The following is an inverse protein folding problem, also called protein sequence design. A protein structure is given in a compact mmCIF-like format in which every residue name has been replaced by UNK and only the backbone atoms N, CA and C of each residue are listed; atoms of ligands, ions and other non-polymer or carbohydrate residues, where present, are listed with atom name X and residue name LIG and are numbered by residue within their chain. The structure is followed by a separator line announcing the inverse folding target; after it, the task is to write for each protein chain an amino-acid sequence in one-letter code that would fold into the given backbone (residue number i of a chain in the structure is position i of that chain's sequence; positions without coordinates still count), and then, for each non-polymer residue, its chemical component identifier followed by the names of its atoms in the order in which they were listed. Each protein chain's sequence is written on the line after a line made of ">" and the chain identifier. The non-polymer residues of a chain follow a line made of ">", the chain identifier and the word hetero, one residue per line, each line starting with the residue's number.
data_IF_897782215169
#
_entry.id   IF_897782215169
#
_cell.length_a   1.000
_cell.length_b   1.000
_cell.length_c   1.000
_cell.angle_alpha   90.00
_cell.angle_beta   90.00
_cell.angle_gamma   90.00
#
_symmetry.space_group_name_H-M   'P 1'
#
loop_
_entity.id
_entity.type
_entity.pdbx_description
1 polymer ?
#
# COMPACT_ATOMS: atom_id res chain seq x y z
N UNK A 1 -35.22 -40.19 -14.15
CA UNK A 1 -34.49 -39.96 -13.37
C UNK A 1 -33.24 -39.09 -13.00
N UNK A 2 -32.47 -39.40 -14.70
CA UNK A 2 -31.38 -38.51 -14.79
C UNK A 2 -31.49 -36.73 -14.20
N UNK A 3 -32.82 -36.42 -14.68
CA UNK A 3 -32.37 -34.87 -14.62
C UNK A 3 -32.55 -34.29 -13.26
N UNK A 4 -33.25 -35.02 -12.50
CA UNK A 4 -32.65 -34.66 -10.99
C UNK A 4 -31.65 -34.75 -10.72
N UNK A 5 -30.59 -35.40 -10.46
CA UNK A 5 -28.91 -35.06 -10.35
C UNK A 5 -28.20 -34.28 -11.29
N UNK A 6 -28.52 -34.27 -12.17
CA UNK A 6 -28.27 -32.77 -13.00
C UNK A 6 -28.54 -31.80 -12.38
N UNK A 7 -29.49 -31.42 -12.10
CA UNK A 7 -30.40 -29.54 -11.17
C UNK A 7 -29.24 -29.69 -9.84
N UNK A 8 -28.99 -30.58 -9.16
CA UNK A 8 -28.79 -30.02 -7.59
C UNK A 8 -27.32 -29.99 -8.27
N UNK A 9 -26.55 -30.69 -8.81
CA UNK A 9 -25.09 -30.05 -9.38
C UNK A 9 -24.63 -28.85 -9.71
N UNK A 10 -25.44 -28.26 -10.41
CA UNK A 10 -25.71 -27.38 -10.97
C UNK A 10 -25.82 -26.32 -9.65
N UNK A 11 -26.80 -26.44 -8.77
CA UNK A 11 -27.39 -25.62 -7.64
C UNK A 11 -25.89 -25.66 -6.49
N UNK A 12 -25.19 -26.83 -6.39
CA UNK A 12 -24.14 -27.07 -5.28
C UNK A 12 -22.84 -26.18 -5.82
N UNK A 13 -22.83 -25.89 -7.33
CA UNK A 13 -21.86 -25.19 -7.84
C UNK A 13 -21.94 -23.85 -7.92
N UNK A 14 -23.30 -23.59 -8.36
CA UNK A 14 -23.65 -21.74 -8.14
C UNK A 14 -23.31 -21.14 -6.47
N UNK A 15 -23.70 -22.16 -5.42
CA UNK A 15 -23.48 -21.92 -4.20
C UNK A 15 -22.19 -21.88 -3.82
N UNK A 16 -21.37 -22.93 -4.57
CA UNK A 16 -20.03 -22.83 -4.25
C UNK A 16 -19.33 -21.71 -4.81
N UNK A 17 -19.54 -20.94 -6.11
CA UNK A 17 -18.73 -20.35 -7.01
C UNK A 17 -19.17 -18.65 -6.42
N UNK A 18 -20.52 -18.66 -5.80
CA UNK A 18 -20.93 -17.19 -4.89
C UNK A 18 -19.80 -16.87 -3.54
N UNK A 19 -19.86 -18.43 -3.30
CA UNK A 19 -18.89 -18.45 -1.88
C UNK A 19 -17.20 -18.16 -2.24
N UNK A 20 -16.56 -18.89 -2.82
CA UNK A 20 -15.61 -18.27 -3.34
C UNK A 20 -15.39 -16.96 -3.72
N UNK A 21 -16.04 -16.15 -4.39
CA UNK A 21 -16.46 -14.93 -4.85
C UNK A 21 -16.09 -14.08 -3.88
N UNK A 22 -17.12 -14.23 -2.82
CA UNK A 22 -16.88 -13.43 -1.44
C UNK A 22 -15.70 -13.73 -0.77
N UNK A 23 -15.18 -14.55 -0.71
CA UNK A 23 -13.64 -14.99 -0.16
C UNK A 23 -12.40 -13.96 -0.43
N UNK A 24 -12.51 -14.26 -2.16
CA UNK A 24 -12.15 -13.60 -3.14
C UNK A 24 -11.47 -11.86 -2.46
N UNK A 25 -12.88 -11.52 -2.86
CA UNK A 25 -13.24 -9.98 -2.53
C UNK A 25 -12.71 -9.47 -0.89
N UNK A 26 -13.21 -10.30 0.33
CA UNK A 26 -12.43 -10.11 1.00
C UNK A 26 -10.97 -10.20 1.48
N UNK A 27 -10.56 -11.30 0.65
CA UNK A 27 -8.69 -11.58 0.79
C UNK A 27 -8.08 -10.14 0.33
N UNK A 28 -8.81 -9.78 -1.19
CA UNK A 28 -8.36 -8.50 -1.35
C UNK A 28 -8.41 -7.36 -1.03
N UNK A 29 -9.79 -7.37 -0.05
CA UNK A 29 -9.61 -5.87 0.49
C UNK A 29 -8.87 -5.83 1.95
N UNK A 30 -8.72 -7.19 2.47
CA UNK A 30 -7.68 -7.33 3.64
C UNK A 30 -5.80 -6.86 3.49
N UNK A 31 -5.68 -7.30 1.78
CA UNK A 31 -4.44 -6.74 1.57
C UNK A 31 -4.18 -5.66 1.39
N UNK A 32 -5.29 -5.12 0.68
CA UNK A 32 -5.09 -3.22 0.05
C UNK A 32 -4.99 -2.43 1.89
N UNK A 33 -5.97 -3.19 2.43
CA UNK A 33 -6.14 -2.19 4.18
C UNK A 33 -4.72 -2.84 4.89
N UNK A 34 -4.14 -3.55 4.49
CA UNK A 34 -2.94 -3.73 5.24
C UNK A 34 -2.22 -2.72 4.78
N UNK A 35 -1.95 -2.29 3.41
CA UNK A 35 -0.94 -1.64 2.17
C UNK A 35 -1.35 -0.02 2.94
N UNK A 36 -2.50 0.18 2.96
CA UNK A 36 -3.39 1.27 3.64
C UNK A 36 -2.40 2.09 5.28
N UNK A 37 -2.66 0.63 5.98
CA UNK A 37 -2.27 1.10 6.88
C UNK A 37 -0.66 1.27 6.84
N UNK A 38 0.02 0.71 6.31
CA UNK A 38 1.46 0.93 6.39
C UNK A 38 1.90 2.34 6.06
N UNK A 39 1.16 2.65 4.37
CA UNK A 39 0.94 4.24 3.82
C UNK A 39 0.95 5.05 4.95
N UNK A 40 -0.41 4.86 5.54
CA UNK A 40 -0.64 5.87 6.63
C UNK A 40 0.21 6.09 7.92
N UNK A 41 0.60 5.32 8.40
CA UNK A 41 2.11 5.36 9.14
C UNK A 41 3.25 5.89 8.45
N UNK A 42 3.74 5.66 7.17
CA UNK A 42 4.13 6.78 6.81
C UNK A 42 4.11 8.13 6.95
N UNK A 43 2.93 8.38 6.29
CA UNK A 43 2.20 9.79 5.87
C UNK A 43 2.50 10.66 7.22
N UNK A 44 1.99 10.18 8.43
CA UNK A 44 2.31 10.67 9.61
C UNK A 44 3.20 11.01 10.42
N UNK A 45 4.31 10.52 9.79
CA UNK A 45 5.45 10.00 10.56
C UNK A 45 6.69 11.30 9.23
N UNK A 46 5.87 11.27 8.17
CA UNK A 46 6.38 12.13 7.25
C UNK A 46 6.07 13.51 7.42
N UNK A 47 5.15 14.09 8.34
CA UNK A 47 4.41 15.06 8.78
C UNK A 47 5.71 16.30 9.59
N UNK A 48 6.19 14.67 10.27
CA UNK A 48 7.51 15.02 11.31
C UNK A 48 8.51 15.93 11.00
N UNK A 49 9.34 15.44 9.62
CA UNK A 49 9.92 15.83 8.92
C UNK A 49 10.46 17.20 8.63
N UNK A 50 9.87 18.54 8.89
CA UNK A 50 9.76 19.09 9.06
C UNK A 50 10.69 19.62 10.68
N UNK A 51 10.78 19.19 11.06
CA UNK A 51 12.17 19.07 12.32
C UNK A 51 13.20 18.21 12.21
N UNK A 52 14.54 18.95 12.29
CA UNK A 52 15.63 17.87 12.13
C UNK A 52 15.36 16.79 12.84
N UNK A 53 15.57 17.21 14.26
CA UNK A 53 14.88 15.77 15.13
C UNK A 53 14.32 14.44 15.03
N UNK A 54 13.28 14.92 13.42
CA UNK A 54 12.37 13.37 13.31
C UNK A 54 13.14 12.67 12.24
N UNK A 55 14.51 13.42 11.61
CA UNK A 55 15.11 12.62 10.19
C UNK A 55 15.47 11.31 10.63
N UNK A 56 16.03 10.94 11.57
CA UNK A 56 16.30 9.33 11.76
C UNK A 56 15.06 8.36 12.23
N UNK A 57 14.08 8.85 13.14
CA UNK A 57 13.12 8.55 13.11
C UNK A 57 12.49 8.26 12.07
N UNK A 58 11.70 8.83 11.44
CA UNK A 58 11.43 8.92 9.88
C UNK A 58 11.50 7.98 9.01
N UNK A 59 13.33 7.76 9.04
CA UNK A 59 14.33 6.74 8.33
C UNK A 59 13.68 5.34 8.91
N UNK A 60 14.08 5.40 9.97
CA UNK A 60 13.69 4.17 11.08
C UNK A 60 12.10 2.95 10.27
N UNK A 61 11.54 4.56 10.54
CA UNK A 61 10.12 3.91 10.36
C UNK A 61 9.55 3.45 8.54
N UNK A 62 10.44 4.37 8.15
CA UNK A 62 10.36 4.01 6.42
C UNK A 62 10.65 2.64 6.15
N UNK A 63 11.94 2.30 6.91
CA UNK A 63 12.81 0.76 6.40
C UNK A 63 12.02 0.09 7.10
N UNK A 64 11.41 0.07 8.30
CA UNK A 64 10.42 -1.20 8.76
C UNK A 64 9.38 -1.23 7.72
N UNK A 65 8.35 -0.01 7.39
CA UNK A 65 7.11 0.24 6.49
C UNK A 65 7.98 -0.99 5.11
N UNK A 66 9.11 -0.49 4.52
CA UNK A 66 9.58 -1.04 3.50
C UNK A 66 9.83 -2.76 3.46
N UNK A 67 9.85 -3.37 4.83
CA UNK A 67 10.12 -4.84 4.93
C UNK A 67 9.02 -5.26 4.90
N UNK A 68 8.07 -4.64 5.80
CA UNK A 68 6.51 -5.96 5.80
C UNK A 68 6.05 -5.19 4.61
N UNK A 69 5.90 -4.03 3.73
CA UNK A 69 5.19 -3.82 2.53
C UNK A 69 5.88 -5.43 1.19
N UNK A 70 7.37 -5.85 1.55
CA UNK A 70 8.24 -6.69 0.77
C UNK A 70 7.57 -8.03 1.23
N UNK A 71 7.45 -8.53 2.00
CA UNK A 71 6.73 -9.68 2.96
C UNK A 71 5.14 -9.46 2.67
N UNK A 72 4.13 -8.60 2.56
CA UNK A 72 3.08 -8.58 2.09
C UNK A 72 2.48 -8.80 0.86
N UNK A 73 2.70 -10.09 0.35
CA UNK A 73 2.31 -10.30 -0.99
C UNK A 73 0.52 -10.12 -1.90
N UNK A 74 0.71 -10.11 -2.87
CA UNK A 74 -0.93 -10.03 -3.41
C UNK A 74 -1.27 -11.26 -3.68
N UNK A 75 -2.75 -11.44 -3.70
CA UNK A 75 -3.00 -12.37 -4.11
C UNK A 75 -2.76 -13.13 -5.80
N UNK A 76 -2.34 -14.47 -5.56
CA UNK A 76 -1.87 -15.01 -6.97
C UNK A 76 -2.34 -14.63 -8.74
N UNK A 77 -1.87 -13.85 -9.52
CA UNK A 77 -2.68 -13.59 -10.69
C UNK A 77 -2.81 -12.15 -10.02
N UNK A 78 -2.77 -11.67 -9.45
CA UNK A 78 -3.60 -10.24 -8.87
C UNK A 78 -3.23 -9.01 -9.85
N UNK A 79 -2.71 -8.77 -11.09
CA UNK A 79 -2.06 -7.73 -11.20
C UNK A 79 -1.89 -6.41 -11.34
N UNK A 80 -2.78 -5.76 -11.13
CA UNK A 80 -3.05 -4.62 -10.09
C UNK A 80 -2.66 -4.37 -9.06
N UNK A 81 -2.52 -5.30 -7.92
CA UNK A 81 -1.79 -5.08 -6.64
C UNK A 81 0.04 -5.89 -6.65
N UNK A 82 0.04 -6.45 -7.65
CA UNK A 82 1.22 -6.49 -7.81
C UNK A 82 1.96 -5.01 -8.31
N UNK A 83 1.57 -4.21 -9.70
CA UNK A 83 1.94 -3.48 -9.97
C UNK A 83 1.81 -1.92 -8.60
N UNK A 84 0.87 -2.23 -7.82
CA UNK A 84 0.70 -0.97 -7.02
C UNK A 84 1.62 -1.55 -5.72
N UNK A 85 1.91 -2.47 -5.60
CA UNK A 85 2.93 -2.61 -4.66
C UNK A 85 4.65 -2.45 -4.92
N UNK A 86 4.80 -2.46 -6.37
CA UNK A 86 6.30 -2.13 -6.82
C UNK A 86 6.00 -0.62 -6.79
N UNK A 87 4.89 0.19 -7.07
CA UNK A 87 4.92 1.69 -7.14
C UNK A 87 5.61 1.82 -6.01
N UNK A 88 4.70 1.21 -4.92
CA UNK A 88 4.61 1.48 -3.34
C UNK A 88 6.19 1.91 -3.06
N UNK A 89 6.96 0.46 -3.33
CA UNK A 89 8.30 0.13 -2.98
C UNK A 89 8.94 0.87 -3.65
N UNK A 90 8.87 1.49 -5.28
CA UNK A 90 9.88 2.63 -5.82
C UNK A 90 9.64 3.98 -4.72
N UNK A 91 8.58 4.67 -4.59
CA UNK A 91 8.00 5.42 -4.22
C UNK A 91 9.03 5.60 -2.61
N UNK A 92 8.62 4.40 -1.87
CA UNK A 92 9.66 4.57 -0.64
C UNK A 92 11.19 4.52 -0.64
N UNK A 93 11.69 3.77 -2.14
CA UNK A 93 12.89 3.75 -2.20
C UNK A 93 13.66 5.27 -2.17
N UNK A 94 12.41 5.95 -3.69
CA UNK A 94 12.84 7.34 -3.18
C UNK A 94 12.98 8.17 -2.02
N UNK A 95 11.93 7.84 -1.39
CA UNK A 95 11.33 8.50 0.00
C UNK A 95 12.84 8.64 0.89
N UNK A 96 13.57 6.76 0.88
CA UNK A 96 14.83 6.62 1.68
C UNK A 96 15.87 7.81 0.96
N UNK A 97 15.95 7.31 -0.06
CA UNK A 97 17.16 8.33 -1.03
C UNK A 97 17.11 9.97 -0.60
N UNK A 98 15.73 10.65 -0.64
CA UNK A 98 15.85 11.60 -0.06
C UNK A 98 16.19 12.02 1.58
N UNK A 99 15.89 11.08 2.44
CA UNK A 99 16.13 11.03 3.75
C UNK A 99 17.34 10.85 3.85
N UNK A 100 18.52 9.84 3.33
CA UNK A 100 19.58 10.00 3.47
C UNK A 100 20.67 11.07 3.04
N UNK A 101 19.74 11.93 2.23
CA UNK A 101 20.21 13.23 1.87
C UNK A 101 20.42 14.15 2.91
N UNK A 102 18.58 14.50 3.87
CA UNK A 102 18.37 15.30 4.63
C UNK A 102 19.15 15.33 6.02
N UNK A 103 19.37 13.93 5.86
CA UNK A 103 20.32 13.21 7.10
C UNK A 103 21.78 13.88 7.20
N UNK A 104 22.22 14.70 5.97
CA UNK A 104 23.83 15.10 5.90
C UNK A 104 23.60 16.54 6.02
N UNK A 105 22.34 16.94 5.91
CA UNK A 105 22.14 18.40 6.22
C UNK A 105 22.60 19.22 7.30
N UNK A 106 23.57 20.39 7.49
CA UNK A 106 23.90 20.94 8.87
C UNK A 106 22.26 21.57 8.66
N UNK A 107 22.06 22.03 9.91
CA UNK A 107 21.16 22.42 10.52
C UNK A 107 20.45 24.05 9.94
N UNK A 108 21.57 24.43 9.84
CA UNK A 108 21.58 25.97 8.75
C UNK A 108 20.87 25.69 7.33
N UNK A 109 21.23 24.48 6.33
CA UNK A 109 20.41 24.36 5.26
C UNK A 109 19.30 23.78 5.49
N UNK A 110 18.80 23.70 6.90
CA UNK A 110 17.19 22.49 6.75
C UNK A 110 16.32 23.24 5.84
N UNK A 111 16.54 24.98 6.03
CA UNK A 111 15.48 25.66 5.65
C UNK A 111 14.99 25.57 3.79
N UNK A 112 15.97 25.01 3.00
CA UNK A 112 16.00 24.78 1.41
C UNK A 112 15.28 23.27 1.45
N UNK A 113 15.41 22.46 2.58
CA UNK A 113 14.78 21.09 2.60
C UNK A 113 13.57 21.07 2.52
N UNK A 114 12.45 22.43 2.46
CA UNK A 114 10.83 22.02 2.81
C UNK A 114 10.82 21.69 1.26
N UNK A 115 11.34 21.68 -0.03
CA UNK A 115 10.66 21.54 -1.27
C UNK A 115 11.23 19.67 -0.92
N UNK A 116 12.38 19.27 -0.74
CA UNK A 116 12.26 17.91 -0.59
C UNK A 116 11.62 17.08 0.10
N UNK A 117 10.74 17.81 1.60
CA UNK A 117 10.09 17.26 2.30
C UNK A 117 8.20 17.62 1.40
N UNK A 118 8.11 18.41 0.88
CA UNK A 118 7.04 18.45 -0.15
C UNK A 118 7.22 17.50 -1.12
N UNK A 119 8.15 17.30 -1.72
CA UNK A 119 7.98 16.03 -2.66
C UNK A 119 7.91 14.58 -1.97
N UNK A 120 8.12 14.34 -0.91
CA UNK A 120 7.82 13.39 -0.41
C UNK A 120 6.43 13.22 -0.33
N UNK A 121 6.23 14.18 0.61
CA UNK A 121 4.33 13.97 0.84
C UNK A 121 3.45 13.92 -0.13
N UNK A 122 3.92 14.38 -1.14
CA UNK A 122 3.40 14.51 -2.59
C UNK A 122 2.98 13.03 -2.91
N UNK A 123 4.32 12.48 -3.35
CA UNK A 123 4.72 10.96 -3.90
C UNK A 123 3.53 9.87 -2.86
N UNK A 124 3.68 10.23 -1.31
CA UNK A 124 2.94 9.73 -0.50
C UNK A 124 1.43 9.30 -0.79
N UNK A 125 0.83 11.14 -0.62
CA UNK A 125 -0.98 11.23 -1.48
C UNK A 125 -0.85 10.47 -2.36
N UNK A 126 -0.15 10.69 -4.16
CA UNK A 126 -0.50 10.54 -5.11
C UNK A 126 -0.89 8.58 -4.68
N UNK A 127 0.34 7.93 -3.98
CA UNK A 127 -0.08 6.60 -3.94
C UNK A 127 -1.47 6.64 -3.03
N UNK A 128 -1.91 7.06 -1.80
CA UNK A 128 -2.74 6.81 -1.00
C UNK A 128 -4.18 7.12 -1.84
N UNK A 129 -4.03 7.62 -2.91
CA UNK A 129 -5.40 8.15 -3.73
C UNK A 129 -5.45 6.91 -4.62
N UNK A 130 -4.07 6.38 -5.11
CA UNK A 130 -3.91 5.02 -6.13
C UNK A 130 -4.68 4.38 -5.66
N UNK A 131 -4.14 4.03 -3.98
CA UNK A 131 -4.64 3.04 -3.30
C UNK A 131 -6.36 2.59 -2.79
N UNK A 132 -6.71 3.77 -2.80
CA UNK A 132 -7.94 4.48 -2.56
C UNK A 132 -8.98 4.05 -3.47
N UNK A 133 -8.59 4.30 -4.94
CA UNK A 133 -8.62 3.62 -6.31
C UNK A 133 -8.83 2.60 -6.49
N UNK A 134 -7.64 1.89 -6.20
CA UNK A 134 -7.86 0.01 -6.12
C UNK A 134 -8.62 -0.30 -5.06
N UNK A 135 -9.11 -0.19 -3.69
CA UNK A 135 -10.17 -0.31 -2.95
C UNK A 135 -11.48 0.13 -3.50
N UNK A 136 -11.92 0.92 -3.81
CA UNK A 136 -13.05 1.21 -4.23
C UNK A 136 -13.72 0.23 -5.83
N UNK A 137 -12.52 -0.16 -6.69
CA UNK A 137 -12.98 -1.04 -7.85
C UNK A 137 -12.88 -2.35 -7.20
N UNK A 138 -12.45 -3.01 -6.11
CA UNK A 138 -12.44 -4.22 -5.04
C UNK A 138 -13.46 -4.15 -4.47
N UNK A 139 -14.38 -3.04 -4.19
CA UNK A 139 -15.64 -3.43 -2.68
C UNK A 139 -17.46 -2.99 -4.46
N UNK A 140 -16.42 -2.54 -5.45
CA UNK A 140 -17.59 -2.93 -6.64
C UNK A 140 -17.96 -3.87 -7.73
N UNK A 141 -16.88 -4.93 -7.15
CA UNK A 141 -16.92 -5.96 -7.87
C UNK A 141 -17.43 -6.61 -7.05
#
# INVERSE_FOLDING_TARGET
>A
MTRTIFTILIIVILSGCNSISSGDKRLKLEYLYKMKSQLAQIIDEGYKLRKPEYISSYEYNIQRNRKVIMETKPLDGWTDAEKFRERFLSVIEQDIHVTDSLSKLDSAAMFDSNIAILSIQDRQFMLMEGLDSLISKVDRE
#
